data_IF_497320324064
#
_entry.id   IF_497320324064
#
_cell.length_a   1.000
_cell.length_b   1.000
_cell.length_c   1.000
_cell.angle_alpha   90.00
_cell.angle_beta   90.00
_cell.angle_gamma   90.00
#
_symmetry.space_group_name_H-M   'P 1'
#
loop_
_entity.id
_entity.type
_entity.pdbx_description
1 polymer ?
#
# COMPACT_ATOMS: atom_id res chain seq x y z
N UNK A 1 -46.67 -4.16 8.47
CA UNK A 1 -45.95 -4.94 9.02
C UNK A 1 -44.53 -4.57 8.56
N UNK A 2 -43.32 -3.80 9.26
CA UNK A 2 -42.40 -3.77 8.81
C UNK A 2 -41.58 -4.99 9.55
N UNK A 3 -40.66 -5.68 8.65
CA UNK A 3 -39.87 -7.12 8.80
C UNK A 3 -38.39 -5.75 9.15
N UNK A 4 -38.31 -6.27 10.86
CA UNK A 4 -37.26 -5.31 11.50
C UNK A 4 -36.13 -6.38 11.10
N UNK A 5 -35.09 -6.53 10.01
CA UNK A 5 -34.26 -7.06 9.72
C UNK A 5 -33.08 -6.35 10.88
N UNK A 6 -32.67 -6.99 11.78
CA UNK A 6 -31.43 -6.82 12.74
C UNK A 6 -30.32 -7.31 12.29
N UNK A 7 -29.16 -6.89 11.67
CA UNK A 7 -28.34 -7.35 11.11
C UNK A 7 -27.42 -7.55 11.82
N UNK A 8 -27.39 -9.46 12.37
CA UNK A 8 -26.57 -9.82 13.09
C UNK A 8 -25.25 -10.58 12.68
N UNK A 9 -24.47 -9.26 12.28
CA UNK A 9 -23.45 -10.39 11.44
C UNK A 9 -21.68 -10.09 12.37
N UNK A 10 -21.71 -11.11 12.88
CA UNK A 10 -20.48 -11.41 13.56
C UNK A 10 -19.36 -11.35 12.52
N UNK A 11 -18.64 -9.99 12.48
CA UNK A 11 -17.63 -9.74 11.72
C UNK A 11 -16.49 -10.35 11.99
N UNK A 12 -16.15 -11.92 11.36
CA UNK A 12 -14.87 -12.18 12.05
C UNK A 12 -13.77 -11.34 11.33
N UNK A 13 -13.15 -11.03 11.99
CA UNK A 13 -12.03 -10.64 11.35
C UNK A 13 -11.02 -11.20 10.57
N UNK A 14 -10.68 -10.26 9.65
CA UNK A 14 -10.16 -10.85 8.59
C UNK A 14 -8.46 -10.82 9.11
N UNK A 15 -7.92 -12.01 9.54
CA UNK A 15 -6.63 -11.67 9.88
C UNK A 15 -5.62 -12.85 8.60
N UNK A 16 -4.31 -12.96 8.63
CA UNK A 16 -4.05 -13.72 8.33
C UNK A 16 -2.99 -14.44 8.63
N UNK A 17 -2.95 -15.62 8.44
CA UNK A 17 -1.97 -16.98 9.06
C UNK A 17 -0.83 -16.39 9.40
N UNK A 18 -0.25 -15.62 8.54
CA UNK A 18 1.28 -15.48 8.50
C UNK A 18 1.03 -13.69 8.85
N UNK A 19 2.00 -13.61 9.75
CA UNK A 19 2.53 -11.86 10.15
C UNK A 19 3.56 -11.28 9.17
N UNK A 20 3.79 -10.43 9.68
CA UNK A 20 4.84 -9.06 8.85
C UNK A 20 5.99 -9.02 9.20
N UNK A 21 6.18 -10.28 9.73
CA UNK A 21 7.83 -10.20 10.30
C UNK A 21 8.55 -11.14 9.54
N UNK A 22 8.11 -11.74 8.29
CA UNK A 22 8.92 -12.51 7.60
C UNK A 22 9.47 -11.52 6.16
N UNK A 23 8.42 -10.25 6.16
CA UNK A 23 8.97 -9.29 5.21
C UNK A 23 9.57 -8.24 6.40
N UNK A 24 10.24 -8.65 7.56
CA UNK A 24 10.73 -7.92 8.06
C UNK A 24 10.29 -6.57 9.06
N UNK A 25 8.88 -6.89 8.88
CA UNK A 25 8.46 -5.32 9.20
C UNK A 25 7.77 -5.87 10.90
N UNK A 26 7.74 -4.97 11.87
CA UNK A 26 7.54 -5.02 13.25
C UNK A 26 6.32 -3.93 13.64
N UNK A 27 5.12 -4.32 13.07
CA UNK A 27 4.62 -2.80 13.81
C UNK A 27 3.99 -2.57 14.98
N UNK A 28 4.02 -1.41 15.59
CA UNK A 28 3.69 -0.94 16.62
C UNK A 28 2.41 -0.50 16.57
N UNK A 29 1.39 -0.40 15.51
CA UNK A 29 0.31 -0.06 15.42
C UNK A 29 -0.71 -1.55 15.19
N UNK A 30 -2.05 -0.90 14.46
CA UNK A 30 -3.07 -1.66 13.95
C UNK A 30 -2.82 -2.33 12.91
N UNK A 31 -3.10 -3.49 12.15
CA UNK A 31 -2.64 -4.25 11.26
C UNK A 31 -4.41 -4.64 10.54
N UNK A 32 -4.60 -3.63 9.44
CA UNK A 32 -6.10 -4.06 9.04
C UNK A 32 -5.86 -5.23 7.75
N UNK A 33 -6.32 -6.19 7.65
CA UNK A 33 -6.37 -7.29 6.58
C UNK A 33 -7.31 -7.12 5.58
N UNK A 34 -7.25 -6.89 4.55
CA UNK A 34 -8.04 -7.55 3.55
C UNK A 34 -9.35 -6.34 3.55
N UNK A 35 -9.40 -5.06 4.07
CA UNK A 35 -10.70 -4.08 4.01
C UNK A 35 -11.12 -4.08 2.94
N UNK A 36 -12.53 -4.28 3.10
CA UNK A 36 -12.96 -4.09 1.93
C UNK A 36 -13.05 -2.40 1.71
N UNK A 37 -13.64 -1.82 0.62
CA UNK A 37 -13.82 -0.73 -0.35
C UNK A 37 -14.37 0.85 0.97
N UNK A 38 -15.52 -0.04 1.60
CA UNK A 38 -16.23 0.72 2.24
C UNK A 38 -15.27 1.47 3.35
N UNK A 39 -14.52 0.34 4.13
CA UNK A 39 -13.80 0.27 5.18
C UNK A 39 -12.51 1.20 4.98
N UNK A 40 -11.96 0.69 4.02
CA UNK A 40 -10.91 2.24 3.57
C UNK A 40 -10.91 3.08 3.26
N UNK A 41 -12.29 3.76 2.20
CA UNK A 41 -12.68 5.01 2.42
C UNK A 41 -13.26 5.87 3.83
N UNK A 42 -13.76 5.25 4.67
CA UNK A 42 -13.66 5.30 5.92
C UNK A 42 -12.86 5.80 6.94
N UNK A 43 -11.33 4.61 6.63
CA UNK A 43 -10.51 4.72 7.49
C UNK A 43 -9.53 6.03 7.03
N UNK A 44 -9.55 6.22 5.53
CA UNK A 44 -8.93 7.47 5.56
C UNK A 44 -9.72 9.06 5.62
N UNK A 45 -10.75 8.65 5.46
CA UNK A 45 -11.29 9.91 5.70
C UNK A 45 -11.94 10.41 7.35
N UNK A 46 -11.53 9.07 8.44
CA UNK A 46 -11.10 9.35 9.69
C UNK A 46 -9.82 9.98 10.09
N UNK A 47 -8.47 10.31 8.61
CA UNK A 47 -7.63 10.11 8.99
C UNK A 47 -7.09 11.65 8.25
N UNK A 48 -8.01 12.10 7.77
CA UNK A 48 -7.89 13.29 6.66
C UNK A 48 -7.36 12.91 5.57
N UNK A 49 -7.34 12.36 5.16
CA UNK A 49 -6.26 11.96 3.70
C UNK A 49 -7.12 12.48 2.65
N UNK A 50 -8.93 12.23 2.63
CA UNK A 50 -9.59 13.29 1.86
C UNK A 50 -10.83 13.33 1.83
N UNK A 51 -11.23 13.35 0.85
CA UNK A 51 -13.39 14.28 1.06
C UNK A 51 -13.90 13.41 0.47
N UNK A 52 -15.35 12.85 0.85
CA UNK A 52 -15.99 12.87 -0.29
C UNK A 52 -16.78 13.74 -1.14
N UNK A 53 -16.57 13.55 -2.27
CA UNK A 53 -17.53 14.87 -2.99
C UNK A 53 -19.06 14.43 -3.45
N UNK A 54 -19.28 15.45 -3.97
CA UNK A 54 -21.13 15.12 -4.03
C UNK A 54 -21.07 13.93 -4.88
N UNK A 55 -22.19 13.07 -4.89
CA UNK A 55 -22.95 12.00 -5.64
C UNK A 55 -21.31 10.53 -4.88
N UNK A 56 -20.75 10.93 -3.75
CA UNK A 56 -20.17 9.98 -3.29
C UNK A 56 -18.69 9.41 -3.57
N UNK A 57 -17.69 10.11 -4.61
CA UNK A 57 -16.64 9.82 -5.13
C UNK A 57 -15.80 9.91 -3.59
N UNK A 58 -14.62 9.67 -3.34
CA UNK A 58 -13.24 9.74 -2.50
C UNK A 58 -12.28 10.40 -3.37
N UNK A 59 -12.08 11.93 -3.00
CA UNK A 59 -11.25 12.74 -3.31
C UNK A 59 -10.12 12.99 -2.66
N UNK A 60 -8.94 12.65 -3.22
CA UNK A 60 -8.06 12.91 -2.41
C UNK A 60 -6.60 13.84 -3.25
N UNK A 61 -5.82 14.25 -2.56
CA UNK A 61 -4.85 15.15 -3.28
C UNK A 61 -3.41 14.83 -3.26
N UNK A 62 -2.57 14.52 -3.98
CA UNK A 62 -1.14 13.99 -4.03
C UNK A 62 -0.29 15.14 -4.41
N UNK A 63 -0.23 16.39 -4.61
CA UNK A 63 0.30 17.47 -4.68
C UNK A 63 1.88 17.56 -3.54
N UNK A 64 3.06 17.14 -3.85
CA UNK A 64 3.72 17.98 -5.00
C UNK A 64 3.41 16.95 -6.50
N UNK A 65 3.50 15.76 -6.13
CA UNK A 65 3.80 14.35 -7.08
C UNK A 65 2.00 14.05 -7.49
N UNK A 66 1.89 14.78 -8.93
CA UNK A 66 0.91 14.60 -9.22
C UNK A 66 0.38 13.92 -10.49
N UNK A 67 1.87 12.90 -10.58
CA UNK A 67 1.78 12.35 -11.84
C UNK A 67 2.97 11.54 -11.09
N UNK A 68 3.40 10.50 -12.34
CA UNK A 68 5.23 9.64 -12.67
C UNK A 68 6.34 10.29 -12.21
N UNK A 69 6.87 9.97 -11.24
CA UNK A 69 8.76 10.57 -11.60
C UNK A 69 8.87 9.31 -11.99
N UNK A 70 9.55 9.37 -13.38
CA UNK A 70 10.17 8.07 -13.80
C UNK A 70 11.26 7.95 -13.86
N UNK A 71 12.38 9.34 -13.15
CA UNK A 71 13.53 9.13 -12.83
C UNK A 71 13.50 8.73 -11.25
N UNK A 72 12.54 8.10 -10.57
CA UNK A 72 13.12 7.88 -9.28
C UNK A 72 12.54 6.15 -9.32
N UNK A 73 12.36 5.66 -10.70
CA UNK A 73 12.28 4.53 -10.47
C UNK A 73 13.91 3.93 -10.79
N UNK A 74 14.09 2.47 -9.99
CA UNK A 74 15.17 1.79 -10.36
C UNK A 74 14.68 0.30 -10.54
N UNK A 75 15.83 -0.41 -11.06
CA UNK A 75 15.77 -1.72 -10.69
C UNK A 75 17.09 -2.35 -10.19
N UNK A 76 17.16 -3.50 -9.23
CA UNK A 76 18.52 -3.78 -8.59
C UNK A 76 18.87 -5.02 -9.77
N UNK A 77 20.08 -4.24 -9.89
CA UNK A 77 20.89 -5.08 -10.16
C UNK A 77 21.33 -6.07 -9.81
N UNK A 78 20.76 -7.29 -9.65
CA UNK A 78 21.43 -8.76 -9.34
C UNK A 78 21.51 -9.55 -10.19
N UNK A 79 22.62 -10.87 -9.75
CA UNK A 79 22.75 -11.47 -10.42
C UNK A 79 21.44 -12.49 -11.23
N UNK A 80 20.12 -12.76 -10.98
CA UNK A 80 19.35 -13.34 -11.05
C UNK A 80 18.97 -13.07 -12.26
N UNK A 81 18.48 -11.64 -12.37
CA UNK A 81 18.05 -11.17 -13.62
C UNK A 81 18.41 -10.38 -14.12
N UNK A 82 20.27 -9.73 -14.09
CA UNK A 82 21.44 -8.97 -14.58
C UNK A 82 20.89 -8.99 -16.23
N UNK A 83 20.54 -10.30 -16.78
CA UNK A 83 20.73 -10.46 -18.37
C UNK A 83 19.46 -10.48 -19.08
N UNK A 84 18.30 -10.58 -17.98
CA UNK A 84 17.12 -9.93 -18.49
C UNK A 84 16.71 -8.28 -18.71
N UNK A 85 17.00 -8.04 -17.88
CA UNK A 85 16.60 -6.32 -17.91
C UNK A 85 17.08 -5.87 -19.31
N UNK A 86 16.39 -5.50 -20.06
CA UNK A 86 16.62 -3.75 -20.83
C UNK A 86 17.16 -2.18 -20.44
N UNK A 87 18.53 -2.65 -20.10
CA UNK A 87 19.08 -1.77 -19.44
C UNK A 87 19.28 0.04 -20.16
N UNK A 88 19.07 0.69 -19.70
CA UNK A 88 18.89 2.02 -20.33
C UNK A 88 18.43 3.06 -19.07
N UNK A 89 17.72 4.07 -19.59
CA UNK A 89 17.33 5.69 -19.41
C UNK A 89 15.97 5.07 -18.25
N UNK A 90 15.14 3.98 -18.95
CA UNK A 90 13.80 3.69 -18.47
C UNK A 90 14.14 2.92 -17.37
N UNK A 91 15.05 1.23 -17.31
CA UNK A 91 15.44 0.47 -16.09
C UNK A 91 16.67 1.00 -15.73
N UNK A 92 17.00 2.05 -14.66
CA UNK A 92 18.15 2.22 -13.85
C UNK A 92 18.51 1.40 -13.29
N UNK A 93 20.00 1.17 -12.53
CA UNK A 93 20.51 -0.29 -12.33
C UNK A 93 20.67 0.52 -10.60
N UNK A 94 20.17 -0.26 -9.49
CA UNK A 94 20.54 0.36 -8.08
C UNK A 94 21.22 -1.24 -8.05
N UNK A 95 22.47 -0.91 -7.22
CA UNK A 95 23.10 -1.45 -6.93
C UNK A 95 22.01 -2.45 -5.43
N UNK A 96 22.89 -3.80 -5.42
CA UNK A 96 22.16 -4.44 -4.29
C UNK A 96 22.76 -3.62 -2.35
N UNK A 97 23.93 -3.52 -2.65
CA UNK A 97 23.98 -2.79 -0.93
C UNK A 97 23.07 -1.56 -1.05
N UNK A 98 22.98 -0.71 -1.85
CA UNK A 98 22.20 0.54 -1.76
C UNK A 98 20.82 0.30 -1.41
N UNK A 99 20.30 -0.72 -2.38
CA UNK A 99 19.20 -1.20 -1.88
C UNK A 99 18.94 -1.63 -0.91
N UNK A 100 19.75 -2.14 -0.06
CA UNK A 100 19.65 -3.04 1.19
C UNK A 100 19.54 -1.51 1.86
N UNK A 101 20.43 -0.79 2.16
CA UNK A 101 20.33 0.89 2.67
C UNK A 101 18.76 1.30 2.71
N UNK A 102 18.31 1.24 1.60
CA UNK A 102 16.69 2.19 1.25
C UNK A 102 16.08 1.15 2.18
N UNK A 103 16.05 -0.73 2.31
CA UNK A 103 15.31 -1.54 2.95
C UNK A 103 15.14 -1.55 4.21
N UNK A 104 16.14 -1.22 5.07
CA UNK A 104 16.68 -0.86 6.51
C UNK A 104 16.21 0.66 7.23
N UNK A 105 16.09 1.70 5.88
CA UNK A 105 15.34 2.44 6.32
C UNK A 105 13.94 2.24 6.60
N UNK A 106 13.16 1.80 5.87
CA UNK A 106 12.00 1.59 5.62
C UNK A 106 10.74 0.31 6.37
N UNK A 107 11.76 -0.77 7.09
CA UNK A 107 11.61 -1.67 7.95
C UNK A 107 11.68 -0.90 9.49
#
# INVERSE_FOLDING_TARGET
MATEIKPRRKQMARESSIGLSKQGLNPRGDVHWNLIAPELFQAAARRSEGEFADMGPFVAVTTPHTGRSPNDKFVVKEPSSEKDVDWGKVNQPLTVEKYQLLLDDVR
#
